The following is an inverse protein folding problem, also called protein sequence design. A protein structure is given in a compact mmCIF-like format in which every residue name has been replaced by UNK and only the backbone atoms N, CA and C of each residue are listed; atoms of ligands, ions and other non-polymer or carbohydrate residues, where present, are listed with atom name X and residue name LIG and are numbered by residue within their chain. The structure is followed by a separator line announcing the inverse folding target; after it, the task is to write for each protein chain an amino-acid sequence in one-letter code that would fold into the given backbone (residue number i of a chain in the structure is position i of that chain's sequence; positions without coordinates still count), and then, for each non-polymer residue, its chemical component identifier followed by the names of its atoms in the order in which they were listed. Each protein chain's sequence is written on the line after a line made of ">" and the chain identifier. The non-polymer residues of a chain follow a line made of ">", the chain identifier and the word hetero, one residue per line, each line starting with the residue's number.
data_IF_663321139664
#
_entry.id   IF_663321139664
#
_cell.length_a   1.000
_cell.length_b   1.000
_cell.length_c   1.000
_cell.angle_alpha   90.00
_cell.angle_beta   90.00
_cell.angle_gamma   90.00
#
_symmetry.space_group_name_H-M   'P 1'
#
loop_
_entity.id
_entity.type
_entity.pdbx_description
1 polymer ?
#
# COMPACT_ATOMS: atom_id res chain seq x y z
N UNK A 1 60.81 43.53 56.42
CA UNK A 1 60.29 42.58 55.87
C UNK A 1 58.91 42.93 54.94
N UNK A 2 58.94 43.59 53.86
CA UNK A 2 57.78 43.98 53.09
C UNK A 2 57.24 42.86 52.11
N UNK A 3 56.06 42.72 52.47
CA UNK A 3 55.32 41.39 51.38
C UNK A 3 55.09 41.78 50.49
N UNK A 4 55.28 41.65 49.02
CA UNK A 4 54.40 42.33 47.88
C UNK A 4 53.61 40.99 47.73
N UNK A 5 52.15 41.43 47.41
CA UNK A 5 51.33 40.81 46.92
C UNK A 5 51.16 40.65 45.33
N UNK A 6 51.59 40.02 44.71
CA UNK A 6 51.49 39.70 43.32
C UNK A 6 49.80 39.20 42.87
N UNK A 7 49.37 40.33 42.67
CA UNK A 7 47.12 39.92 42.37
C UNK A 7 47.68 39.41 40.88
N UNK A 8 47.41 38.01 40.67
CA UNK A 8 47.22 37.30 39.17
C UNK A 8 45.90 38.10 38.69
N UNK A 9 45.64 38.81 37.88
CA UNK A 9 45.06 39.13 36.98
C UNK A 9 44.17 38.17 35.99
N UNK A 10 43.53 37.14 36.34
CA UNK A 10 43.19 36.18 35.04
C UNK A 10 42.15 36.81 34.09
N UNK A 11 42.90 37.41 33.04
CA UNK A 11 41.86 37.64 31.55
C UNK A 11 41.29 36.30 31.12
N UNK A 12 39.86 36.44 31.80
CA UNK A 12 38.71 35.18 31.03
C UNK A 12 38.41 35.71 29.53
N UNK A 13 39.17 35.15 28.47
CA UNK A 13 39.06 35.01 27.02
C UNK A 13 37.31 34.47 26.80
N UNK A 14 36.36 35.05 27.06
CA UNK A 14 35.05 34.57 26.50
C UNK A 14 34.94 34.57 24.84
N UNK A 15 35.13 33.81 24.25
CA UNK A 15 35.15 33.16 23.04
C UNK A 15 33.56 33.45 22.54
N UNK A 16 32.98 34.40 22.33
CA UNK A 16 31.87 35.11 21.55
C UNK A 16 31.99 34.59 20.84
N UNK A 17 31.29 33.19 20.33
CA UNK A 17 31.10 32.84 18.99
C UNK A 17 30.57 33.52 18.38
N UNK A 18 30.40 34.74 17.41
CA UNK A 18 29.42 35.25 16.64
C UNK A 18 28.44 34.66 16.04
N UNK A 19 27.14 34.33 16.23
CA UNK A 19 26.11 33.91 15.80
C UNK A 19 25.73 34.49 14.21
N UNK A 20 25.99 33.83 13.04
CA UNK A 20 25.74 33.67 11.82
C UNK A 20 24.01 34.92 11.87
N UNK A 21 24.25 35.90 11.25
CA UNK A 21 23.18 36.55 10.67
C UNK A 21 22.11 35.58 9.94
N UNK A 22 21.26 36.28 9.91
CA UNK A 22 20.05 35.54 9.11
C UNK A 22 20.59 35.49 7.67
N UNK A 23 20.75 36.69 6.83
CA UNK A 23 21.40 36.70 5.66
C UNK A 23 22.70 35.67 5.42
N UNK A 24 23.49 35.60 6.20
CA UNK A 24 24.52 34.58 6.08
C UNK A 24 24.00 33.43 6.32
N UNK A 25 23.20 32.32 6.95
CA UNK A 25 22.32 31.81 6.76
C UNK A 25 21.70 31.27 5.81
N UNK A 26 21.04 31.98 5.47
CA UNK A 26 20.62 32.33 3.90
C UNK A 26 21.44 32.02 2.82
N UNK A 27 22.17 32.32 2.57
CA UNK A 27 23.43 32.23 1.58
C UNK A 27 24.15 30.85 1.82
N UNK A 28 24.38 30.16 2.83
CA UNK A 28 24.66 28.89 3.47
C UNK A 28 23.97 27.85 2.91
N UNK A 29 22.58 27.65 3.22
CA UNK A 29 21.87 27.19 2.53
C UNK A 29 21.78 27.26 1.39
N UNK A 30 21.36 28.27 0.34
CA UNK A 30 21.60 28.19 -0.86
C UNK A 30 22.56 27.54 -1.49
N UNK A 31 23.89 27.65 -0.96
CA UNK A 31 25.06 27.11 -1.30
C UNK A 31 25.02 25.74 -1.16
N UNK A 32 24.33 25.32 -0.14
CA UNK A 32 24.38 23.38 0.06
C UNK A 32 23.38 23.08 -0.46
N UNK A 33 21.89 23.97 -0.64
CA UNK A 33 21.12 23.14 -1.90
C UNK A 33 21.50 23.26 -3.10
N UNK A 34 22.72 24.09 -3.79
CA UNK A 34 23.26 24.26 -5.31
C UNK A 34 24.31 22.95 -5.45
N UNK A 35 24.89 23.02 -4.09
CA UNK A 35 25.60 21.30 -3.97
C UNK A 35 25.28 20.57 -3.96
N UNK A 36 24.03 20.42 -3.30
CA UNK A 36 22.92 19.16 -3.79
C UNK A 36 22.66 18.64 -5.33
N UNK A 37 22.34 19.61 -6.20
CA UNK A 37 21.46 20.05 -7.08
C UNK A 37 23.09 19.07 -7.77
N UNK A 38 24.40 19.97 -8.15
CA UNK A 38 25.44 19.20 -8.23
C UNK A 38 26.17 18.07 -7.81
N UNK A 39 24.98 17.05 -7.22
CA UNK A 39 25.38 15.50 -6.43
C UNK A 39 26.79 15.77 -5.48
N UNK A 40 27.39 17.13 -5.05
CA UNK A 40 28.44 17.34 -3.89
C UNK A 40 27.75 17.27 -2.77
N UNK A 41 27.40 15.91 -2.36
CA UNK A 41 27.06 15.99 -1.16
C UNK A 41 27.87 16.04 0.50
N UNK A 42 29.08 15.91 0.13
CA UNK A 42 30.06 15.93 1.18
C UNK A 42 30.25 17.75 1.20
N UNK A 43 30.11 18.56 -0.05
CA UNK A 43 30.68 19.70 0.45
C UNK A 43 29.28 20.41 0.92
N UNK A 44 28.28 20.25 0.01
CA UNK A 44 26.69 20.34 1.30
C UNK A 44 26.79 19.96 2.48
N UNK A 45 27.18 18.79 2.93
CA UNK A 45 27.57 18.74 4.39
C UNK A 45 27.83 19.25 5.29
N UNK A 46 28.78 20.27 4.78
CA UNK A 46 29.87 20.69 5.50
C UNK A 46 29.09 22.21 5.65
N UNK A 47 28.57 22.42 5.09
CA UNK A 47 27.50 23.85 4.61
C UNK A 47 26.30 23.61 5.31
N UNK A 48 26.11 22.92 6.03
CA UNK A 48 24.94 22.52 6.59
C UNK A 48 25.26 22.55 7.71
N UNK A 49 26.63 21.81 8.12
CA UNK A 49 27.32 21.85 9.68
C UNK A 49 27.15 23.14 10.10
N UNK A 50 27.34 24.03 9.43
CA UNK A 50 27.42 25.55 9.72
C UNK A 50 25.91 26.62 10.23
N UNK A 51 25.01 25.57 9.90
CA UNK A 51 23.60 26.07 9.83
C UNK A 51 22.59 25.24 10.69
N UNK A 52 23.12 24.76 11.82
CA UNK A 52 22.04 23.36 12.07
C UNK A 52 20.54 23.97 12.57
N UNK A 53 20.14 25.25 13.20
CA UNK A 53 19.08 25.46 13.55
C UNK A 53 18.27 26.65 12.91
N UNK A 54 19.27 26.70 11.29
CA UNK A 54 18.17 27.25 10.15
C UNK A 54 16.99 26.35 9.86
N UNK A 55 16.11 27.56 9.72
CA UNK A 55 14.34 26.64 9.81
C UNK A 55 13.96 25.66 8.58
N UNK A 56 14.84 26.03 7.49
CA UNK A 56 14.95 25.04 6.35
C UNK A 56 16.05 24.14 6.16
N UNK A 57 16.59 24.17 7.50
CA UNK A 57 17.50 22.73 7.32
C UNK A 57 17.38 20.88 6.90
N UNK A 58 15.98 20.80 7.21
CA UNK A 58 15.34 19.62 7.68
C UNK A 58 15.09 19.52 5.89
N UNK A 59 15.05 20.17 5.00
CA UNK A 59 15.05 19.94 3.56
C UNK A 59 16.25 19.11 3.10
N UNK A 60 17.17 19.83 3.87
CA UNK A 60 18.89 19.67 2.65
C UNK A 60 19.19 18.39 3.65
N UNK A 61 19.05 17.90 4.89
CA UNK A 61 19.01 16.80 5.22
C UNK A 61 18.23 15.96 4.84
N UNK A 62 16.93 15.98 4.84
CA UNK A 62 16.23 15.10 3.94
C UNK A 62 16.33 14.56 2.31
N UNK A 63 17.10 15.62 1.90
CA UNK A 63 17.70 15.19 0.37
C UNK A 63 18.99 14.46 0.72
N UNK A 64 19.71 14.66 1.73
CA UNK A 64 20.69 14.11 2.00
C UNK A 64 20.54 12.34 2.35
N UNK A 65 19.97 12.29 2.97
CA UNK A 65 19.30 11.13 3.45
C UNK A 65 18.39 9.75 2.13
N UNK A 66 17.89 10.40 1.09
CA UNK A 66 17.42 9.97 0.07
C UNK A 66 18.57 10.20 -0.92
N UNK A 67 19.39 10.75 -1.26
CA UNK A 67 20.83 10.69 -2.44
C UNK A 67 21.55 8.95 -1.88
N UNK A 68 21.65 9.12 -0.69
CA UNK A 68 22.25 7.33 -0.64
C UNK A 68 21.68 6.84 1.02
N UNK A 69 20.43 5.99 1.01
CA UNK A 69 19.93 5.12 1.87
C UNK A 69 21.40 3.96 1.97
N UNK A 70 21.77 3.46 3.33
CA UNK A 70 22.42 2.81 3.58
C UNK A 70 21.19 2.11 4.72
N UNK A 71 21.78 0.71 4.72
CA UNK A 71 21.56 -0.25 6.22
C UNK A 71 21.96 0.76 7.61
N UNK A 72 22.81 1.46 7.50
CA UNK A 72 23.73 1.89 8.77
C UNK A 72 23.34 3.53 8.72
N UNK A 73 22.22 4.33 7.93
CA UNK A 73 21.71 5.14 8.26
C UNK A 73 20.74 5.04 8.78
N UNK A 74 20.07 3.95 9.77
CA UNK A 74 18.86 3.74 10.45
C UNK A 74 19.02 4.71 11.44
N UNK A 75 19.78 4.91 12.20
CA UNK A 75 19.98 5.51 13.43
C UNK A 75 19.69 7.08 13.74
N UNK A 76 20.17 6.98 12.51
CA UNK A 76 20.50 9.03 11.97
C UNK A 76 18.86 9.34 11.03
N UNK A 77 18.50 8.50 10.29
CA UNK A 77 17.14 8.66 10.26
C UNK A 77 15.93 8.85 11.33
N UNK A 78 15.99 7.51 12.01
CA UNK A 78 14.97 7.79 13.41
C UNK A 78 15.42 9.09 13.97
N UNK A 79 16.49 9.30 14.64
CA UNK A 79 16.74 11.07 14.85
C UNK A 79 16.62 11.68 14.04
N UNK A 80 16.40 11.67 12.81
CA UNK A 80 15.76 12.94 11.84
C UNK A 80 14.15 12.99 12.23
N UNK A 81 13.66 11.89 12.03
CA UNK A 81 12.43 11.81 12.60
C UNK A 81 11.58 11.56 14.03
N UNK A 82 12.78 11.74 14.94
CA UNK A 82 12.55 12.40 16.11
C UNK A 82 12.08 13.87 16.30
N UNK A 83 13.18 14.12 15.80
CA UNK A 83 13.17 16.00 15.39
C UNK A 83 12.41 16.70 14.69
N UNK A 84 11.57 15.92 13.94
CA UNK A 84 10.64 16.20 13.14
C UNK A 84 9.15 15.69 12.74
N UNK A 85 8.75 15.02 13.56
CA UNK A 85 8.12 14.44 14.43
C UNK A 85 6.78 14.77 12.97
N UNK A 86 6.01 16.18 13.00
CA UNK A 86 4.73 16.83 12.25
C UNK A 86 5.29 17.04 10.98
N UNK A 87 6.52 16.92 10.18
CA UNK A 87 6.71 17.20 8.96
C UNK A 87 6.49 16.33 7.58
N UNK A 88 5.62 16.91 6.71
CA UNK A 88 5.34 15.84 5.94
C UNK A 88 6.91 15.07 5.00
N UNK A 89 7.46 15.81 5.29
CA UNK A 89 9.02 15.00 4.82
C UNK A 89 9.45 13.70 5.79
N UNK A 90 9.00 13.83 7.05
CA UNK A 90 9.32 12.82 7.78
C UNK A 90 8.87 11.35 7.59
N UNK A 91 7.01 11.89 7.21
CA UNK A 91 6.64 10.83 6.91
C UNK A 91 7.64 10.54 5.14
N UNK A 92 7.55 11.18 4.56
CA UNK A 92 7.66 10.46 3.01
C UNK A 92 8.81 9.59 3.24
N UNK A 93 10.13 10.18 4.11
CA UNK A 93 11.47 9.62 4.67
C UNK A 93 11.42 8.42 5.04
N UNK A 94 10.16 8.07 6.17
CA UNK A 94 10.00 7.18 6.73
C UNK A 94 9.72 6.19 5.47
N UNK A 95 8.83 6.09 4.93
CA UNK A 95 7.94 5.33 3.84
C UNK A 95 9.32 5.30 2.67
N UNK A 96 10.01 5.87 2.17
CA UNK A 96 10.85 5.31 1.15
C UNK A 96 12.35 4.62 1.99
N UNK A 97 12.21 5.23 2.77
CA UNK A 97 13.57 4.21 3.78
C UNK A 97 13.09 2.57 3.97
N UNK A 98 11.67 1.97 4.50
CA UNK A 98 10.93 1.20 4.54
C UNK A 98 10.76 0.57 3.56
N UNK A 99 10.92 1.27 2.18
CA UNK A 99 10.79 0.53 0.53
C UNK A 99 12.16 0.18 0.27
N UNK A 100 13.37 0.69 0.64
CA UNK A 100 14.82 0.49 0.52
C UNK A 100 15.11 -0.57 1.42
N UNK A 101 14.68 -0.61 2.59
CA UNK A 101 15.03 -2.01 3.26
C UNK A 101 14.28 -3.04 3.33
N UNK A 102 12.78 -2.50 2.62
CA UNK A 102 12.51 -4.29 1.94
C UNK A 102 12.78 -4.65 0.78
N UNK A 103 13.09 -3.50 -0.14
CA UNK A 103 13.53 -3.97 -1.66
C UNK A 103 14.58 -4.95 -1.87
N UNK A 104 15.36 -3.98 -0.83
CA UNK A 104 17.19 -5.03 -0.54
C UNK A 104 17.25 -6.23 0.27
N UNK A 105 15.90 -6.12 1.33
CA UNK A 105 16.00 -7.56 2.34
C UNK A 105 16.84 -7.10 3.12
N UNK A 106 16.97 -5.97 3.56
CA UNK A 106 17.23 -5.95 5.17
C UNK A 106 16.65 -6.30 6.05
N UNK A 107 16.25 -7.54 6.50
CA UNK A 107 14.92 -8.00 7.04
C UNK A 107 15.12 -7.16 8.96
N UNK A 108 16.36 -7.40 9.11
CA UNK A 108 16.54 -6.94 10.43
C UNK A 108 16.38 -5.46 10.98
N UNK A 109 16.93 -4.79 9.87
CA UNK A 109 17.68 -3.11 9.95
C UNK A 109 15.43 -2.86 9.69
N UNK A 110 15.03 -3.14 8.94
CA UNK A 110 13.49 -3.39 8.97
C UNK A 110 12.42 -3.22 10.02
N UNK A 111 12.76 -4.54 10.39
CA UNK A 111 12.31 -4.93 12.03
C UNK A 111 11.89 -4.36 13.02
N UNK A 112 13.67 -3.73 13.45
CA UNK A 112 14.16 -2.46 14.16
C UNK A 112 13.55 -0.62 13.59
N UNK A 113 13.51 -0.72 12.35
CA UNK A 113 13.23 0.74 11.89
C UNK A 113 11.30 0.55 12.38
N UNK A 114 11.04 -0.38 12.14
CA UNK A 114 9.10 -0.56 11.94
C UNK A 114 8.98 -1.78 12.50
N UNK A 115 8.90 -1.97 13.90
CA UNK A 115 8.60 -2.53 14.37
C UNK A 115 7.04 -3.46 14.29
N UNK A 116 6.15 -2.35 14.33
CA UNK A 116 4.67 -2.85 13.57
C UNK A 116 4.48 -3.09 12.02
N UNK A 117 2.92 -3.64 12.28
CA UNK A 117 2.77 -3.61 10.56
C UNK A 117 2.55 -2.15 10.17
N UNK A 118 2.50 -2.11 8.75
CA UNK A 118 2.63 -0.88 7.97
C UNK A 118 1.18 -1.14 7.62
N UNK A 119 0.75 0.60 7.28
CA UNK A 119 -0.72 0.61 6.47
C UNK A 119 -0.83 0.17 5.04
N UNK A 120 0.24 0.67 4.59
CA UNK A 120 0.39 0.44 2.73
C UNK A 120 0.62 -1.71 2.54
N UNK A 121 -0.38 -1.71 1.54
CA UNK A 121 0.04 -2.88 1.26
C UNK A 121 1.33 -3.65 0.79
N UNK A 122 1.96 -2.66 0.51
CA UNK A 122 3.41 -2.73 -0.15
C UNK A 122 4.37 -3.29 1.07
N UNK A 123 4.20 -2.42 1.73
CA UNK A 123 5.66 -2.30 3.20
C UNK A 123 5.01 -3.43 4.10
N UNK A 124 3.46 -3.72 3.88
CA UNK A 124 2.91 -5.34 4.90
C UNK A 124 3.66 -6.68 4.31
N UNK A 125 4.14 -6.38 2.98
CA UNK A 125 4.13 -7.47 2.17
C UNK A 125 5.79 -7.66 3.13
N UNK A 126 6.29 -6.50 2.74
CA UNK A 126 8.10 -6.82 2.82
C UNK A 126 7.96 -6.92 4.37
N UNK A 127 7.05 -6.40 5.59
CA UNK A 127 7.37 -6.50 6.94
C UNK A 127 6.67 -8.30 7.17
N UNK A 128 5.48 -9.07 5.96
CA UNK A 128 5.61 -10.07 6.46
C UNK A 128 7.01 -10.91 5.73
N UNK A 129 7.38 -10.54 5.01
CA UNK A 129 9.01 -10.83 4.14
C UNK A 129 10.14 -11.21 5.14
N UNK A 130 9.76 -10.29 6.04
CA UNK A 130 10.62 -10.18 7.43
C UNK A 130 10.45 -10.99 8.27
N UNK A 131 9.00 -11.23 8.88
CA UNK A 131 9.02 -12.15 9.86
C UNK A 131 8.73 -13.49 9.26
N UNK A 132 8.87 -13.52 8.37
CA UNK A 132 9.08 -15.26 7.71
C UNK A 132 10.47 -15.49 7.53
N UNK A 133 11.36 -14.93 7.23
CA UNK A 133 12.69 -14.61 7.49
C UNK A 133 13.11 -15.25 9.08
N UNK A 134 12.42 -14.30 10.01
CA UNK A 134 12.53 -14.47 11.40
C UNK A 134 11.77 -15.77 12.12
N UNK A 135 11.05 -16.89 11.20
CA UNK A 135 10.30 -18.02 11.60
C UNK A 135 9.07 -17.73 12.43
N UNK A 136 8.52 -16.67 11.82
CA UNK A 136 7.40 -16.18 12.78
C UNK A 136 6.18 -16.52 12.25
N UNK A 137 6.17 -17.39 10.85
CA UNK A 137 5.05 -17.64 10.25
C UNK A 137 3.44 -17.90 10.68
N UNK A 138 3.78 -18.31 11.74
CA UNK A 138 2.53 -18.54 12.47
C UNK A 138 1.83 -17.47 12.77
N UNK A 139 2.71 -16.17 13.21
CA UNK A 139 2.13 -14.90 13.62
C UNK A 139 1.33 -14.40 13.05
N UNK A 140 1.60 -14.33 11.93
CA UNK A 140 1.64 -13.48 10.71
C UNK A 140 0.33 -13.72 10.09
N UNK A 141 -0.04 -14.97 10.15
CA UNK A 141 -1.28 -15.98 9.30
C UNK A 141 -2.03 -14.77 9.08
N UNK A 142 -2.90 -14.74 10.47
CA UNK A 142 -3.94 -14.20 10.57
C UNK A 142 -4.14 -12.93 9.28
N UNK A 143 -3.12 -11.87 9.73
CA UNK A 143 -2.93 -10.72 8.81
C UNK A 143 -2.55 -11.10 7.48
N UNK A 144 -1.92 -12.09 6.83
CA UNK A 144 -1.78 -12.69 6.00
C UNK A 144 -3.10 -13.14 5.00
N UNK A 145 -3.65 -13.47 5.42
CA UNK A 145 -4.83 -14.26 5.62
C UNK A 145 -6.21 -13.31 4.96
N UNK A 146 -5.77 -12.16 5.96
CA UNK A 146 -6.75 -11.22 5.81
C UNK A 146 -6.62 -10.08 4.43
N UNK A 147 -4.94 -9.55 4.27
CA UNK A 147 -4.14 -9.26 3.25
C UNK A 147 -4.75 -10.20 1.62
N UNK A 148 -4.74 -11.53 1.88
CA UNK A 148 -5.30 -12.27 0.63
C UNK A 148 -6.72 -12.43 0.36
N UNK A 149 -7.52 -11.88 0.89
CA UNK A 149 -9.17 -12.00 0.95
C UNK A 149 -9.59 -10.12 0.66
N UNK A 150 -9.07 -10.21 -0.72
CA UNK A 150 -9.07 -8.98 -1.14
C UNK A 150 -9.39 -9.23 -3.22
N UNK A 151 -10.41 -8.23 -3.72
CA UNK A 151 -10.64 -8.46 -5.02
C UNK A 151 -9.91 -7.79 -5.86
N UNK A 152 -8.75 -7.57 -5.20
CA UNK A 152 -8.01 -6.92 -6.94
C UNK A 152 -6.65 -7.53 -6.37
N UNK A 153 -5.51 -7.31 -7.51
CA UNK A 153 -4.22 -7.79 -7.57
C UNK A 153 -3.58 -7.24 -6.21
N UNK A 154 -2.21 -8.13 -5.66
CA UNK A 154 -1.91 -7.28 -4.87
C UNK A 154 -0.51 -6.87 -5.65
N UNK A 155 0.26 -6.32 -4.69
CA UNK A 155 1.79 -5.98 -5.39
C UNK A 155 3.02 -7.13 -5.31
N UNK A 156 3.94 -7.07 -5.97
CA UNK A 156 4.77 -8.09 -6.74
C UNK A 156 5.53 -8.13 -5.02
N UNK A 157 5.93 -7.11 -4.51
CA UNK A 157 6.17 -7.28 -3.00
C UNK A 157 5.66 -8.88 -1.83
N UNK A 158 3.99 -8.86 -2.27
CA UNK A 158 3.62 -9.66 -1.45
C UNK A 158 3.53 -11.24 -2.38
N UNK A 159 4.41 -11.55 -3.24
CA UNK A 159 3.93 -13.02 -3.98
C UNK A 159 5.34 -13.99 -3.25
N UNK A 160 6.27 -13.57 -2.39
CA UNK A 160 7.20 -14.19 -1.75
C UNK A 160 6.13 -15.03 -0.52
N UNK A 161 5.92 -14.23 -0.49
CA UNK A 161 4.64 -14.79 1.13
C UNK A 161 3.64 -15.54 0.74
N UNK A 162 2.62 -15.23 -0.30
CA UNK A 162 1.42 -15.55 -0.99
C UNK A 162 1.58 -17.02 -1.36
N UNK A 163 3.22 -17.48 -2.03
CA UNK A 163 3.83 -18.82 -2.61
C UNK A 163 4.20 -19.45 -1.54
N UNK A 164 4.52 -18.82 -0.20
CA UNK A 164 4.71 -19.76 1.12
C UNK A 164 3.67 -20.26 1.35
N UNK A 165 2.75 -19.43 1.52
CA UNK A 165 1.21 -19.79 2.26
C UNK A 165 0.58 -21.14 0.99
N UNK A 166 0.29 -20.88 -0.20
CA UNK A 166 -0.15 -21.60 -0.82
C UNK A 166 0.76 -22.68 -0.78
N UNK A 167 1.88 -22.85 -0.65
CA UNK A 167 3.33 -24.06 -0.62
C UNK A 167 2.43 -25.23 0.65
N UNK A 168 2.71 -24.56 1.52
CA UNK A 168 2.52 -25.03 2.95
C UNK A 168 0.44 -25.27 3.13
N UNK A 169 -0.15 -25.03 2.20
CA UNK A 169 -1.80 -25.29 2.28
C UNK A 169 -2.81 -24.54 2.90
N UNK A 170 -2.00 -23.53 3.96
CA UNK A 170 -2.77 -22.49 4.27
C UNK A 170 -3.76 -21.42 3.54
N UNK A 171 -3.08 -21.35 2.39
CA UNK A 171 -3.97 -21.04 1.59
C UNK A 171 -4.94 -21.85 0.68
N UNK A 172 -6.15 -22.44 1.28
CA UNK A 172 -6.84 -23.48 0.92
C UNK A 172 -7.80 -23.44 -0.47
N UNK A 173 -8.59 -24.30 -0.95
CA UNK A 173 -9.03 -24.62 -1.71
C UNK A 173 -10.59 -23.25 -1.61
N UNK A 174 -11.07 -22.72 -0.13
CA UNK A 174 -12.10 -22.49 0.24
C UNK A 174 -10.73 -20.93 0.26
N UNK A 175 -10.04 -20.34 0.70
CA UNK A 175 -9.73 -19.06 0.58
C UNK A 175 -9.75 -18.36 -0.86
N UNK A 176 -9.35 -19.66 -1.91
CA UNK A 176 -8.76 -19.05 -2.97
C UNK A 176 -10.25 -18.75 -4.14
N UNK A 177 -11.08 -19.88 -3.70
CA UNK A 177 -12.69 -19.58 -4.01
C UNK A 177 -13.18 -18.30 -3.27
N UNK A 178 -13.08 -17.60 -2.39
CA UNK A 178 -13.50 -16.76 -1.45
C UNK A 178 -12.61 -15.45 -2.47
N UNK A 179 -11.24 -15.20 -2.71
CA UNK A 179 -10.62 -14.32 -3.28
C UNK A 179 -11.43 -14.34 -4.76
N UNK A 180 -11.30 -15.06 -5.35
CA UNK A 180 -12.48 -15.27 -6.79
C UNK A 180 -13.72 -14.55 -6.34
N UNK A 181 -14.11 -15.01 -5.45
CA UNK A 181 -15.78 -14.54 -5.21
C UNK A 181 -15.67 -13.21 -5.25
N UNK A 182 -14.52 -12.36 -4.75
CA UNK A 182 -14.38 -10.55 -4.88
C UNK A 182 -14.01 -10.17 -5.56
N UNK A 183 -12.93 -10.98 -6.29
CA UNK A 183 -12.63 -10.79 -8.12
C UNK A 183 -13.19 -10.48 -9.16
N UNK A 184 -14.34 -11.37 -9.04
CA UNK A 184 -15.62 -11.46 -9.72
C UNK A 184 -16.38 -10.59 -9.26
N UNK A 185 -16.84 -9.77 -8.46
CA UNK A 185 -17.83 -8.61 -7.89
C UNK A 185 -16.85 -7.40 -8.33
N UNK A 186 -15.77 -7.59 -8.19
CA UNK A 186 -14.19 -6.20 -8.64
C UNK A 186 -14.44 -6.37 -9.96
N UNK A 187 -14.85 -7.53 -11.02
CA UNK A 187 -14.30 -7.74 -12.40
C UNK A 187 -13.30 -7.62 -12.83
N UNK A 188 -12.65 -8.06 -11.54
CA UNK A 188 -10.79 -8.30 -11.74
C UNK A 188 -10.51 -9.53 -12.52
N UNK A 189 -10.80 -9.47 -14.50
CA UNK A 189 -10.40 -10.15 -14.92
C UNK A 189 -9.16 -11.01 -14.84
N UNK A 190 -7.71 -10.33 -15.11
CA UNK A 190 -6.57 -10.68 -14.86
C UNK A 190 -6.59 -11.56 -13.23
N UNK A 191 -7.03 -11.26 -12.41
CA UNK A 191 -6.81 -11.85 -11.01
C UNK A 191 -7.53 -13.16 -11.03
N UNK A 192 -8.92 -13.57 -11.34
CA UNK A 192 -9.72 -14.04 -11.72
C UNK A 192 -8.94 -15.29 -12.68
N UNK A 193 -8.56 -15.30 -14.10
CA UNK A 193 -7.77 -15.89 -14.69
C UNK A 193 -6.57 -16.63 -13.42
N UNK A 194 -5.34 -15.67 -13.12
CA UNK A 194 -4.97 -16.42 -12.07
C UNK A 194 -5.02 -16.87 -10.83
N UNK A 195 -6.58 -16.94 -10.37
CA UNK A 195 -7.03 -17.90 -9.33
C UNK A 195 -7.18 -19.24 -9.72
N UNK A 196 -7.82 -19.23 -11.11
CA UNK A 196 -8.30 -20.39 -11.73
C UNK A 196 -7.30 -21.99 -11.53
N UNK A 197 -6.37 -21.35 -12.01
CA UNK A 197 -5.07 -21.60 -11.99
C UNK A 197 -4.36 -22.62 -10.86
N UNK A 198 -5.03 -21.55 -9.62
CA UNK A 198 -4.93 -22.52 -7.69
C UNK A 198 -5.63 -23.43 -7.88
N UNK A 199 -7.04 -23.55 -8.75
CA UNK A 199 -8.36 -24.45 -8.33
C UNK A 199 -8.26 -25.70 -8.95
N UNK A 200 -8.70 -26.54 -7.72
CA UNK A 200 -8.79 -28.31 -7.91
C UNK A 200 -10.34 -28.08 -8.93
N UNK A 201 -10.49 -29.43 -9.35
CA UNK A 201 -11.31 -29.55 -10.49
C UNK A 201 -12.99 -29.02 -10.14
N UNK A 202 -12.90 -29.40 -8.75
CA UNK A 202 -14.74 -29.44 -8.48
C UNK A 202 -15.25 -27.78 -8.45
N UNK A 203 -13.79 -26.66 -8.31
CA UNK A 203 -14.61 -25.33 -8.15
C UNK A 203 -13.94 -24.69 -9.44
N UNK A 204 -13.07 -25.54 -10.51
CA UNK A 204 -12.45 -25.02 -11.55
C UNK A 204 -13.48 -24.67 -12.87
N UNK A 205 -14.08 -25.45 -13.43
CA UNK A 205 -15.45 -25.27 -13.65
C UNK A 205 -16.24 -24.17 -13.64
N UNK A 206 -17.16 -24.25 -12.61
CA UNK A 206 -17.89 -22.90 -12.13
C UNK A 206 -16.81 -21.52 -12.46
N UNK A 207 -15.75 -21.68 -11.67
CA UNK A 207 -14.86 -20.33 -11.98
C UNK A 207 -15.09 -19.58 -13.35
N UNK A 208 -14.44 -20.81 -14.35
CA UNK A 208 -14.18 -20.67 -15.75
C UNK A 208 -15.90 -20.01 -16.59
N UNK A 209 -16.46 -20.82 -16.23
CA UNK A 209 -18.00 -20.13 -16.33
C UNK A 209 -18.56 -19.15 -16.10
N UNK A 210 -18.06 -18.80 -14.58
CA UNK A 210 -18.26 -16.96 -14.69
C UNK A 210 -17.18 -16.05 -14.72
N UNK A 211 -15.97 -16.41 -14.98
CA UNK A 211 -15.26 -15.87 -15.88
C UNK A 211 -15.28 -15.32 -17.08
N UNK A 212 -16.00 -16.27 -18.31
CA UNK A 212 -16.46 -16.32 -19.45
C UNK A 212 -17.92 -15.06 -19.06
N UNK A 213 -18.88 -15.34 -18.43
CA UNK A 213 -19.51 -14.10 -17.71
C UNK A 213 -19.19 -12.80 -17.37
N UNK A 214 -17.71 -12.80 -16.98
CA UNK A 214 -17.46 -11.73 -16.60
C UNK A 214 -16.74 -10.79 -17.85
N UNK A 215 -16.19 -11.82 -19.07
CA UNK A 215 -15.54 -11.13 -20.20
C UNK A 215 -17.12 -10.69 -21.27
N UNK A 216 -17.65 -11.56 -20.93
CA UNK A 216 -19.47 -11.77 -22.51
C UNK A 216 -20.92 -11.70 -21.33
N UNK A 217 -21.01 -10.22 -20.72
CA UNK A 217 -21.90 -10.49 -19.75
C UNK A 217 -23.35 -10.42 -21.02
N UNK A 218 -23.19 -9.94 -21.85
CA UNK A 218 -24.51 -10.72 -22.50
C UNK A 218 -24.63 -12.13 -22.66
N UNK A 219 -24.03 -13.05 -22.15
CA UNK A 219 -24.24 -14.36 -21.99
C UNK A 219 -25.06 -15.04 -20.85
N UNK A 220 -25.32 -13.70 -19.96
CA UNK A 220 -25.80 -13.91 -19.07
C UNK A 220 -27.37 -14.59 -19.61
N UNK A 221 -28.35 -14.01 -20.61
CA UNK A 221 -29.59 -13.55 -20.74
C UNK A 221 -29.94 -15.50 -21.64
N UNK A 222 -28.51 -16.47 -21.42
CA UNK A 222 -28.67 -17.76 -22.50
C UNK A 222 -28.41 -18.65 -21.58
N UNK A 223 -27.86 -18.22 -20.44
CA UNK A 223 -26.98 -18.85 -18.82
C UNK A 223 -28.24 -19.55 -18.65
N UNK A 224 -27.61 -21.31 -18.14
CA UNK A 224 -28.64 -21.94 -17.15
C UNK A 224 -28.00 -21.77 -15.73
N UNK A 225 -26.32 -20.96 -15.70
CA UNK A 225 -25.82 -21.52 -14.50
C UNK A 225 -26.36 -21.00 -13.39
N UNK A 226 -27.69 -19.80 -13.81
CA UNK A 226 -28.43 -19.60 -11.98
C UNK A 226 -29.90 -20.42 -11.87
N UNK A 227 -30.11 -21.06 -12.57
CA UNK A 227 -31.48 -22.02 -12.97
C UNK A 227 -31.03 -22.95 -11.50
N UNK A 228 -30.56 -23.26 -11.08
CA UNK A 228 -30.47 -24.28 -9.67
C UNK A 228 -30.57 -23.04 -8.25
N UNK A 229 -31.78 -23.05 -7.88
CA UNK A 229 -31.98 -22.58 -6.52
C UNK A 229 -31.27 -22.62 -5.33
N UNK A 230 -30.12 -22.88 -5.53
CA UNK A 230 -28.96 -22.89 -4.50
C UNK A 230 -28.52 -21.50 -3.95
N UNK A 231 -29.03 -20.82 -3.08
CA UNK A 231 -28.97 -19.54 -2.55
C UNK A 231 -27.46 -18.83 -2.57
N UNK A 232 -26.30 -19.51 -3.13
CA UNK A 232 -24.55 -19.38 -2.94
C UNK A 232 -25.09 -18.26 -4.81
N UNK A 233 -25.55 -18.67 -5.73
CA UNK A 233 -25.72 -18.10 -6.68
C UNK A 233 -26.27 -16.41 -7.00
N UNK A 234 -27.02 -16.12 -5.86
CA UNK A 234 -27.85 -14.85 -5.71
C UNK A 234 -26.59 -13.46 -6.14
N UNK A 235 -24.85 -14.03 -4.89
CA UNK A 235 -24.46 -12.84 -5.25
C UNK A 235 -23.43 -12.78 -6.90
N UNK A 236 -23.40 -13.89 -7.57
CA UNK A 236 -23.22 -13.74 -9.01
C UNK A 236 -23.84 -13.52 -9.73
N UNK A 237 -25.15 -13.94 -9.60
CA UNK A 237 -25.81 -13.04 -10.18
C UNK A 237 -26.43 -11.70 -10.15
N UNK A 238 -26.52 -11.16 -9.29
CA UNK A 238 -26.28 -9.76 -8.70
C UNK A 238 -24.96 -8.92 -9.47
N UNK A 239 -23.52 -9.58 -9.86
CA UNK A 239 -22.85 -9.02 -9.96
C UNK A 239 -22.92 -9.13 -11.43
N UNK A 240 -23.25 -10.10 -11.69
CA UNK A 240 -23.45 -10.10 -13.64
C UNK A 240 -24.62 -9.35 -14.51
N UNK A 241 -25.47 -9.32 -13.30
CA UNK A 241 -26.70 -8.27 -13.66
C UNK A 241 -25.91 -6.89 -13.90
N UNK A 242 -24.98 -6.04 -12.81
CA UNK A 242 -24.88 -5.11 -12.55
C UNK A 242 -23.94 -5.19 -14.04
N UNK A 243 -23.26 -5.90 -14.03
CA UNK A 243 -21.92 -5.41 -14.97
C UNK A 243 -22.83 -5.62 -16.52
N UNK A 244 -23.40 -6.14 -16.78
CA UNK A 244 -24.71 -6.23 -17.79
C UNK A 244 -24.89 -4.96 -17.90
N UNK A 245 -25.98 -4.05 -16.71
CA UNK A 245 -26.50 -3.25 -16.73
C UNK A 245 -25.20 -1.94 -17.14
N UNK A 246 -24.30 -2.24 -16.88
CA UNK A 246 -23.56 -1.10 -16.93
C UNK A 246 -22.86 -0.98 -18.53
N UNK A 247 -23.12 -1.50 -19.50
CA UNK A 247 -22.51 -2.27 -20.66
C UNK A 247 -23.84 -1.57 -21.41
N UNK A 248 -25.01 -2.08 -20.89
CA UNK A 248 -26.33 -1.98 -21.71
C UNK A 248 -26.95 -2.32 -20.73
N UNK A 249 -28.16 -1.40 -20.05
CA UNK A 249 -29.22 -0.94 -19.16
C UNK A 249 -30.30 -1.72 -19.81
N UNK A 250 -30.55 -2.01 -21.34
CA UNK A 250 -32.06 -2.76 -21.41
C UNK A 250 -31.63 -4.04 -21.40
N UNK A 251 -30.81 -4.21 -21.75
CA UNK A 251 -30.02 -5.99 -21.37
C UNK A 251 -29.87 -6.71 -20.03
N UNK A 252 -29.62 -5.39 -19.01
CA UNK A 252 -29.32 -5.91 -17.70
C UNK A 252 -31.03 -5.93 -17.17
N UNK A 253 -32.37 -5.02 -17.78
CA UNK A 253 -32.99 -5.17 -17.47
C UNK A 253 -34.37 -6.42 -17.87
N UNK A 254 -33.63 -6.84 -19.19
CA UNK A 254 -34.11 -7.59 -19.54
C UNK A 254 -33.81 -9.26 -18.84
N UNK A 255 -32.22 -9.79 -18.50
CA UNK A 255 -31.58 -10.46 -18.09
C UNK A 255 -32.12 -10.33 -15.90
N UNK A 256 -32.63 -8.78 -16.07
CA UNK A 256 -33.41 -9.30 -14.16
C UNK A 256 -34.43 -9.80 -13.95
N UNK A 257 -35.44 -9.24 -15.33
CA UNK A 257 -36.62 -10.11 -15.64
C UNK A 257 -36.57 -11.16 -15.53
N UNK A 258 -35.46 -11.71 -16.39
CA UNK A 258 -35.78 -13.09 -17.16
C UNK A 258 -35.23 -14.49 -15.35
N UNK A 259 -34.54 -13.79 -14.46
CA UNK A 259 -34.18 -14.11 -13.52
C UNK A 259 -35.28 -14.30 -12.56
N UNK A 260 -35.53 -12.61 -12.02
CA UNK A 260 -37.07 -12.62 -11.16
C UNK A 260 -38.21 -13.80 -11.36
N UNK A 261 -38.09 -14.13 -12.27
CA UNK A 261 -39.27 -15.82 -12.51
C UNK A 261 -38.93 -16.62 -11.94
N UNK A 262 -37.57 -16.91 -12.31
CA UNK A 262 -36.84 -18.30 -12.22
C UNK A 262 -36.13 -18.87 -10.48
N UNK A 263 -36.02 -17.42 -9.89
CA UNK A 263 -35.18 -17.37 -8.59
C UNK A 263 -35.85 -16.57 -7.77
N UNK A 264 -36.24 -17.33 -6.49
CA UNK A 264 -36.71 -16.74 -5.26
C UNK A 264 -35.92 -15.74 -4.40
N UNK A 265 -35.80 -14.20 -5.00
CA UNK A 265 -35.15 -13.42 -4.66
C UNK A 265 -36.01 -13.00 -3.64
N UNK A 266 -35.05 -12.18 -2.15
CA UNK A 266 -35.87 -12.18 -0.76
C UNK A 266 -36.12 -10.35 -1.15
N UNK A 267 -36.89 -9.55 -0.79
CA UNK A 267 -37.50 -7.92 -0.66
C UNK A 267 -36.00 -7.57 -0.83
N UNK A 268 -35.37 -7.91 -0.11
CA UNK A 268 -34.05 -6.80 0.02
C UNK A 268 -32.96 -7.15 -1.53
N UNK A 269 -33.22 -8.24 -1.66
CA UNK A 269 -32.26 -8.43 -2.60
C UNK A 269 -33.21 -7.76 -4.00
N UNK A 270 -34.42 -7.87 -4.10
CA UNK A 270 -35.05 -7.38 -5.17
C UNK A 270 -34.79 -5.76 -5.56
N UNK A 271 -34.68 -5.16 -3.69
CA UNK A 271 -34.85 -3.64 -3.69
C UNK A 271 -32.99 -3.45 -3.95
N UNK A 272 -32.06 -4.37 -4.02
CA UNK A 272 -30.82 -3.85 -4.58
C UNK A 272 -30.66 -4.33 -5.47
N UNK A 273 -31.26 -5.03 -6.63
CA UNK A 273 -31.22 -5.33 -7.87
C UNK A 273 -32.01 -4.19 -8.63
N UNK A 274 -32.92 -3.65 -8.41
CA UNK A 274 -33.30 -2.40 -8.79
C UNK A 274 -33.02 -1.08 -8.92
N UNK A 275 -31.95 -1.04 -7.59
CA UNK A 275 -30.87 0.31 -7.21
C UNK A 275 -30.20 0.44 -8.06
N UNK A 276 -29.51 -0.79 -8.51
CA UNK A 276 -28.34 -1.19 -9.45
C UNK A 276 -29.05 -0.86 -10.78
N UNK A 277 -30.42 -1.14 -11.30
CA UNK A 277 -30.47 -0.72 -12.68
C UNK A 277 -30.90 0.62 -12.80
N UNK A 278 -31.20 1.23 -11.65
CA UNK A 278 -31.94 2.62 -11.90
C UNK A 278 -30.67 3.65 -11.76
N UNK A 279 -29.82 3.10 -11.04
CA UNK A 279 -28.53 3.92 -10.99
C UNK A 279 -27.63 3.85 -12.62
N UNK A 280 -27.76 2.40 -13.24
CA UNK A 280 -27.36 2.24 -14.57
C UNK A 280 -27.84 3.21 -15.36
N UNK A 281 -29.35 3.27 -15.53
CA UNK A 281 -30.21 4.04 -16.00
C UNK A 281 -29.73 5.60 -16.71
N UNK A 282 -29.50 6.07 -14.89
CA UNK A 282 -29.41 7.29 -14.52
C UNK A 282 -28.18 7.55 -15.48
N UNK A 283 -26.93 7.06 -15.16
CA UNK A 283 -25.59 7.27 -15.82
C UNK A 283 -25.80 7.06 -17.31
N UNK A 284 -26.43 6.38 -17.66
CA UNK A 284 -26.99 6.09 -19.76
C UNK A 284 -27.38 7.26 -19.88
N UNK A 285 -28.12 7.79 -18.78
CA UNK A 285 -28.37 9.34 -19.90
C UNK A 285 -27.96 10.51 -19.76
N UNK A 286 -26.92 10.23 -18.85
CA UNK A 286 -25.84 11.89 -18.83
C UNK A 286 -24.71 11.35 -19.82
N UNK A 287 -24.64 10.44 -20.56
CA UNK A 287 -23.45 9.75 -21.83
C UNK A 287 -24.15 9.61 -23.30
N UNK A 288 -25.79 10.42 -23.21
CA UNK A 288 -26.34 10.31 -23.99
C UNK A 288 -26.45 12.28 -24.03
#
# INVERSE_FOLDING_TARGET
>A
MKKIFLTLFLISFTNIAASLTLSEQRNLYTQASELQQQEKWQDALQKMQLIPDYPLTYLLEYQQFKSNFSPDSLTAIQAFLKKYPDHVVSQDLQREYLYYLGKNRFWDQLLQFYPKLPNSTDLKCFYFQAKLADNQSSRIWPAVKETWLTGVSLANACDPVLQHYLKIKKIDQKLIWQRFQLSYQKKQTALMSYLITLMNDSNKRLAEQLFTLSKKPEKLLTSTLFTNKKQKSYDYLNASIKQLARKNVQLGLKAYLTYENKIHFTSKERLNLKKILYHAFLLSKVKS
#
